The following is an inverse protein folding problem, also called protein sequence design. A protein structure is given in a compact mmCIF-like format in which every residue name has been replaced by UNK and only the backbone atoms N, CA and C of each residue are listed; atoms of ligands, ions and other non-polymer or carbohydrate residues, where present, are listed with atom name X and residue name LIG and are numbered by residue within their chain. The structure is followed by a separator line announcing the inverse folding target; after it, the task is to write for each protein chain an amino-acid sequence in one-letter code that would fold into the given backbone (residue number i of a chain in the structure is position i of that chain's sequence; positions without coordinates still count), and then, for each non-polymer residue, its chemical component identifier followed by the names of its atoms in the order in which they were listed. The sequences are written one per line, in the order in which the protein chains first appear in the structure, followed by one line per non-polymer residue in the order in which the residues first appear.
data_IF_307374061008
#
_entry.id   IF_307374061008
#
_cell.length_a   1.000
_cell.length_b   1.000
_cell.length_c   1.000
_cell.angle_alpha   90.00
_cell.angle_beta   90.00
_cell.angle_gamma   90.00
#
_symmetry.space_group_name_H-M   'P 1'
#
loop_
_entity.id
_entity.type
_entity.pdbx_description
1 polymer ?
#
# COMPACT_ATOMS: atom_id res chain seq x y z
N UNK A 1 8.28 5.75 -40.96
CA UNK A 1 6.91 6.10 -40.32
C UNK A 1 5.44 5.01 -39.95
N UNK A 2 6.06 4.31 -40.50
CA UNK A 2 5.08 3.21 -39.90
C UNK A 2 5.44 2.48 -38.35
N UNK A 3 6.14 3.15 -37.57
CA UNK A 3 6.44 2.70 -36.27
C UNK A 3 5.78 3.57 -35.55
N UNK A 4 5.96 4.74 -36.15
CA UNK A 4 5.28 5.75 -35.30
C UNK A 4 4.07 5.71 -35.07
N UNK A 5 2.88 5.19 -35.62
CA UNK A 5 1.55 4.63 -36.21
C UNK A 5 1.08 3.64 -35.12
N UNK A 6 1.70 2.56 -34.84
CA UNK A 6 1.48 1.66 -33.70
C UNK A 6 2.08 2.06 -32.44
N UNK A 7 3.19 2.72 -31.91
CA UNK A 7 3.34 3.72 -30.48
C UNK A 7 1.98 4.31 -30.34
N UNK A 8 1.53 5.15 -31.19
CA UNK A 8 0.31 5.97 -30.55
C UNK A 8 -1.33 5.08 -30.48
N UNK A 9 -1.32 3.79 -31.12
CA UNK A 9 -2.48 3.21 -30.93
C UNK A 9 -2.14 2.38 -29.61
N UNK A 10 -0.88 1.67 -29.31
CA UNK A 10 -0.85 1.28 -27.78
C UNK A 10 -1.09 2.27 -26.83
N UNK A 11 -0.87 3.95 -26.71
CA UNK A 11 -0.93 4.92 -26.08
C UNK A 11 -2.24 4.87 -25.48
N UNK A 12 -3.31 5.08 -26.81
CA UNK A 12 -4.75 5.00 -27.00
C UNK A 12 -5.05 4.08 -26.05
N UNK A 13 -5.07 2.80 -26.13
CA UNK A 13 -5.32 1.58 -25.35
C UNK A 13 -4.87 1.78 -24.15
N UNK A 14 -4.02 1.94 -23.55
CA UNK A 14 -3.18 2.04 -22.44
C UNK A 14 -4.36 3.10 -21.53
N UNK A 15 -4.60 4.61 -22.31
CA UNK A 15 -5.18 5.67 -21.31
C UNK A 15 -6.85 5.37 -21.48
N UNK A 16 -7.42 4.62 -21.99
CA UNK A 16 -8.68 3.94 -22.18
C UNK A 16 -9.31 2.83 -20.55
N UNK A 17 -8.12 2.15 -20.14
CA UNK A 17 -8.00 1.52 -18.75
C UNK A 17 -7.87 2.29 -17.36
N UNK A 18 -7.08 3.50 -17.71
CA UNK A 18 -7.08 4.34 -16.66
C UNK A 18 -7.96 5.06 -16.02
N UNK A 19 -9.53 5.18 -17.00
CA UNK A 19 -10.47 5.65 -16.78
C UNK A 19 -11.80 4.87 -16.00
N UNK A 20 -11.65 3.43 -16.21
CA UNK A 20 -12.31 2.56 -15.25
C UNK A 20 -12.32 2.20 -14.16
N UNK A 21 -11.28 3.19 -12.94
CA UNK A 21 -11.43 2.65 -11.34
C UNK A 21 -12.15 3.58 -10.54
N UNK A 22 -12.67 5.45 -11.06
CA UNK A 22 -13.43 5.99 -10.63
C UNK A 22 -15.19 5.74 -10.24
N UNK A 23 -15.30 4.61 -11.09
CA UNK A 23 -17.39 4.15 -11.03
C UNK A 23 -17.54 3.29 -9.92
N UNK A 24 -16.19 2.41 -9.46
CA UNK A 24 -16.50 1.51 -8.16
C UNK A 24 -16.69 2.49 -7.20
N UNK A 25 -16.33 3.20 -6.97
CA UNK A 25 -15.90 4.05 -5.62
C UNK A 25 -17.97 4.66 -5.31
N UNK A 26 -18.62 4.77 -6.17
CA UNK A 26 -19.71 5.50 -5.94
C UNK A 26 -20.74 4.29 -5.90
N UNK A 27 -20.58 2.97 -5.95
CA UNK A 27 -21.40 1.71 -6.08
C UNK A 27 -21.41 1.58 -4.65
N UNK A 28 -20.78 1.84 -3.35
CA UNK A 28 -20.82 1.25 -2.16
C UNK A 28 -21.36 2.26 -0.75
N UNK A 29 -21.22 3.35 -1.67
CA UNK A 29 -22.15 4.80 -0.71
C UNK A 29 -23.57 4.70 -1.19
N UNK A 30 -23.61 3.84 -2.46
CA UNK A 30 -25.42 4.08 -2.82
C UNK A 30 -26.00 2.74 -1.74
N UNK A 31 -25.57 1.84 -1.53
CA UNK A 31 -25.97 0.96 -0.46
C UNK A 31 -25.72 1.33 1.48
N UNK A 32 -25.57 2.70 1.82
CA UNK A 32 -26.09 3.13 2.73
C UNK A 32 -27.39 2.53 3.15
N UNK A 33 -27.43 1.30 3.18
CA UNK A 33 -29.52 1.29 3.60
C UNK A 33 -29.86 2.01 4.33
N UNK A 34 -30.75 2.44 4.38
CA UNK A 34 -32.07 3.33 4.67
C UNK A 34 -32.16 2.52 6.46
N UNK A 35 -31.66 3.06 7.65
CA UNK A 35 -31.69 3.20 8.66
C UNK A 35 -33.01 2.57 8.78
N UNK A 36 -34.14 2.35 8.29
CA UNK A 36 -35.60 1.57 8.37
C UNK A 36 -35.25 -0.07 8.07
N UNK A 37 -34.32 -0.05 7.33
CA UNK A 37 -33.98 -1.82 7.01
C UNK A 37 -33.16 -2.37 7.81
N UNK A 38 -32.35 -1.89 8.85
CA UNK A 38 -31.54 -2.31 9.78
C UNK A 38 -32.61 -2.05 11.27
N UNK A 39 -33.45 -1.42 11.23
CA UNK A 39 -34.51 -1.45 11.93
C UNK A 39 -35.45 -2.15 12.13
N UNK A 40 -35.90 -2.65 10.72
CA UNK A 40 -36.76 -3.78 10.86
C UNK A 40 -36.13 -5.33 10.79
N UNK A 41 -34.61 -4.99 10.16
CA UNK A 41 -33.94 -6.69 10.27
C UNK A 41 -33.58 -6.73 11.71
N UNK A 42 -33.46 -5.84 13.17
CA UNK A 42 -33.82 -5.98 14.02
C UNK A 42 -34.95 -6.63 15.12
N UNK A 43 -35.87 -6.68 14.22
CA UNK A 43 -37.09 -7.48 14.30
C UNK A 43 -37.43 -9.09 14.12
N UNK A 44 -36.37 -9.01 13.11
CA UNK A 44 -36.74 -10.48 12.70
C UNK A 44 -35.98 -11.59 13.66
N UNK A 45 -36.79 -12.51 13.96
CA UNK A 45 -35.81 -13.81 14.78
C UNK A 45 -34.67 -14.30 14.06
N UNK A 46 -33.99 -14.54 14.92
CA UNK A 46 -32.17 -14.47 14.72
C UNK A 46 -31.83 -15.87 13.82
N UNK A 47 -33.18 -16.95 13.83
CA UNK A 47 -32.73 -17.92 12.75
C UNK A 47 -32.84 -17.30 11.68
N UNK A 48 -33.52 -16.46 11.09
CA UNK A 48 -33.85 -15.96 9.98
C UNK A 48 -32.75 -14.96 9.31
N UNK A 49 -31.80 -14.59 10.52
CA UNK A 49 -31.06 -13.17 10.18
C UNK A 49 -29.77 -14.33 9.57
N UNK A 50 -29.41 -15.52 9.53
CA UNK A 50 -28.40 -16.19 9.31
C UNK A 50 -27.64 -15.94 7.93
N UNK A 51 -28.47 -15.79 6.83
CA UNK A 51 -28.17 -15.41 5.71
C UNK A 51 -27.94 -14.01 5.37
N UNK A 52 -28.41 -13.11 6.49
CA UNK A 52 -28.31 -11.67 6.19
C UNK A 52 -26.12 -11.89 6.87
N UNK A 53 -26.37 -12.53 8.29
CA UNK A 53 -24.75 -12.61 8.55
C UNK A 53 -23.35 -13.10 8.13
N UNK A 54 -24.42 -14.36 6.89
CA UNK A 54 -23.31 -14.98 6.07
C UNK A 54 -23.07 -13.97 5.12
N UNK A 55 -23.96 -13.24 4.41
CA UNK A 55 -23.51 -12.39 3.46
C UNK A 55 -22.74 -11.32 3.77
N UNK A 56 -22.88 -10.58 5.46
CA UNK A 56 -22.10 -9.69 5.62
C UNK A 56 -20.50 -10.17 5.71
N UNK A 57 -20.72 -11.18 6.70
CA UNK A 57 -19.65 -12.00 6.41
C UNK A 57 -18.57 -11.81 5.17
N UNK A 58 -19.17 -12.22 4.17
CA UNK A 58 -18.82 -12.73 2.88
C UNK A 58 -18.35 -11.65 1.95
N UNK A 59 -19.09 -10.44 2.67
CA UNK A 59 -18.82 -9.19 2.29
C UNK A 59 -17.73 -8.38 3.00
N UNK A 60 -17.20 -9.23 3.89
CA UNK A 60 -16.04 -8.08 4.60
C UNK A 60 -15.09 -9.01 3.89
N UNK A 61 -15.11 -9.80 4.34
CA UNK A 61 -14.02 -10.90 3.56
C UNK A 61 -14.26 -10.54 1.88
N UNK A 62 -14.70 -9.97 1.37
CA UNK A 62 -14.45 -9.64 0.13
C UNK A 62 -13.57 -8.42 -0.53
N UNK A 63 -13.61 -7.44 1.04
CA UNK A 63 -13.59 -5.91 1.07
C UNK A 63 -11.71 -6.11 1.19
N UNK A 64 -11.69 -7.10 2.77
CA UNK A 64 -10.03 -7.68 3.08
C UNK A 64 -9.40 -8.23 1.80
N UNK A 65 -9.80 -9.03 1.03
CA UNK A 65 -9.61 -9.57 -0.06
C UNK A 65 -8.74 -8.46 -1.42
N UNK A 66 -10.13 -7.99 -0.85
CA UNK A 66 -9.75 -6.45 -2.40
C UNK A 66 -8.49 -5.18 -1.71
N UNK A 67 -8.13 -5.30 -0.91
CA UNK A 67 -7.54 -4.58 -0.03
C UNK A 67 -6.05 -5.40 -0.33
N UNK A 68 -5.65 -6.22 0.20
CA UNK A 68 -4.49 -6.99 -0.04
C UNK A 68 -4.36 -7.22 -1.43
N UNK A 69 -5.34 -6.99 -2.14
CA UNK A 69 -4.42 -7.19 -3.95
C UNK A 69 -4.50 -5.98 -4.15
N UNK A 70 -4.94 -4.53 -3.67
CA UNK A 70 -4.20 -3.51 -3.83
C UNK A 70 -3.16 -3.52 -3.27
N UNK A 71 -2.88 -3.66 -2.19
CA UNK A 71 -1.39 -3.94 -1.63
C UNK A 71 -0.33 -4.40 -2.42
N UNK A 72 -0.87 -5.94 -2.79
CA UNK A 72 -0.03 -6.14 -3.91
C UNK A 72 0.18 -5.73 -4.82
N UNK A 73 -0.53 -4.88 -5.65
CA UNK A 73 0.04 -4.46 -7.08
C UNK A 73 0.50 -3.54 -6.07
N UNK A 74 0.40 -2.53 -5.46
CA UNK A 74 1.55 -1.28 -5.33
C UNK A 74 2.65 -2.11 -5.00
N UNK A 75 2.95 -3.09 -4.20
CA UNK A 75 4.25 -3.55 -3.71
C UNK A 75 5.01 -4.12 -5.41
N UNK A 76 4.26 -4.38 -6.22
CA UNK A 76 4.63 -5.18 -7.52
C UNK A 76 5.32 -3.42 -8.89
N UNK A 77 4.60 -2.79 -8.11
CA UNK A 77 4.98 -1.14 -8.57
C UNK A 77 6.45 -0.70 -8.41
N UNK A 78 6.30 -1.13 -6.82
CA UNK A 78 7.62 -0.23 -5.97
C UNK A 78 9.05 -0.89 -6.26
N UNK A 79 8.63 -2.57 -6.74
CA UNK A 79 9.42 -3.72 -7.16
C UNK A 79 10.28 -2.57 -8.38
N UNK A 80 9.08 -2.37 -9.28
CA UNK A 80 9.74 -2.06 -10.78
C UNK A 80 10.20 -0.83 -10.33
N UNK A 81 10.05 0.22 -9.41
CA UNK A 81 10.52 1.32 -9.18
C UNK A 81 12.07 0.90 -9.27
N UNK A 82 12.28 0.22 -7.90
CA UNK A 82 13.63 -0.20 -7.48
C UNK A 82 14.38 -0.74 -8.58
N UNK A 83 13.99 -1.46 -9.17
CA UNK A 83 14.68 -2.34 -10.32
C UNK A 83 15.19 -1.24 -11.50
N UNK A 84 14.26 -0.10 -11.69
CA UNK A 84 14.81 1.19 -12.48
C UNK A 84 15.80 1.83 -11.98
N UNK A 85 15.81 2.01 -10.48
CA UNK A 85 17.17 2.58 -9.75
C UNK A 85 18.43 2.16 -10.09
N UNK A 86 18.13 0.89 -10.01
CA UNK A 86 19.49 -0.32 -10.01
C UNK A 86 20.45 0.06 -11.64
N UNK A 87 19.13 0.09 -12.22
CA UNK A 87 19.72 -0.05 -13.96
C UNK A 87 20.22 1.36 -13.97
N UNK A 88 19.61 2.51 -13.46
CA UNK A 88 19.89 3.73 -13.58
C UNK A 88 21.04 4.05 -13.15
N UNK A 89 21.72 3.90 -11.70
CA UNK A 89 23.01 3.90 -10.79
C UNK A 89 24.26 3.04 -11.66
N UNK A 90 23.36 1.68 -12.45
CA UNK A 90 24.37 0.91 -13.42
C UNK A 90 25.38 1.77 -14.46
N UNK A 91 24.10 2.20 -15.27
CA UNK A 91 24.65 3.37 -16.03
C UNK A 91 25.28 4.28 -15.91
N UNK A 92 24.96 4.87 -15.13
CA UNK A 92 26.17 5.73 -14.38
C UNK A 92 26.89 5.86 -13.88
N UNK A 93 27.05 4.25 -13.37
CA UNK A 93 28.47 4.00 -13.14
C UNK A 93 29.53 3.58 -14.21
N UNK A 94 28.97 3.08 -15.29
CA UNK A 94 29.45 3.38 -17.01
C UNK A 94 30.05 4.53 -17.23
N UNK A 95 29.00 5.52 -17.16
CA UNK A 95 29.22 6.38 -17.50
C UNK A 95 30.35 7.36 -16.87
N UNK A 96 30.73 6.96 -15.78
CA UNK A 96 31.84 7.52 -15.01
C UNK A 96 33.43 6.46 -15.48
N UNK A 97 33.08 5.34 -15.20
CA UNK A 97 34.30 4.30 -15.74
C UNK A 97 34.55 4.89 -17.84
N UNK A 98 33.63 5.22 -18.32
CA UNK A 98 34.12 6.11 -19.79
C UNK A 98 34.94 7.50 -19.30
N UNK A 99 34.32 8.02 -18.78
CA UNK A 99 34.77 9.81 -18.49
C UNK A 99 36.21 9.12 -17.63
N UNK A 100 36.53 8.31 -17.10
CA UNK A 100 37.29 8.31 -16.12
C UNK A 100 38.77 7.66 -17.37
N UNK A 101 38.07 6.90 -18.53
CA UNK A 101 39.20 5.69 -19.58
C UNK A 101 39.76 7.42 -20.03
N UNK A 102 38.73 8.59 -20.72
CA UNK A 102 38.97 9.33 -20.99
C UNK A 102 39.92 10.89 -20.27
N UNK A 103 39.71 10.65 -19.05
CA UNK A 103 40.30 11.21 -18.49
C UNK A 103 41.74 11.04 -18.53
N UNK A 104 41.87 9.56 -18.26
CA UNK A 104 43.56 9.20 -17.82
C UNK A 104 44.20 8.93 -19.14
N UNK A 105 43.65 9.15 -20.45
CA UNK A 105 44.42 9.30 -21.65
C UNK A 105 44.76 10.45 -22.08
N UNK A 106 43.77 11.49 -21.76
CA UNK A 106 44.22 12.60 -21.70
C UNK A 106 45.11 13.43 -20.71
N UNK A 107 45.41 12.98 -19.65
CA UNK A 107 46.38 12.98 -18.49
C UNK A 107 47.78 12.54 -19.29
N UNK A 108 47.75 11.54 -19.71
CA UNK A 108 48.74 10.48 -20.48
C UNK A 108 49.61 11.41 -21.22
N UNK A 109 48.42 12.64 -22.08
CA UNK A 109 49.14 13.13 -23.19
C UNK A 109 49.52 14.25 -22.90
N UNK A 110 48.82 15.19 -21.60
CA UNK A 110 49.35 16.02 -21.06
C UNK A 110 51.14 15.73 -20.34
N UNK A 111 51.11 14.86 -19.29
CA UNK A 111 52.39 14.20 -19.13
C UNK A 111 53.17 13.82 -20.02
N UNK A 112 53.01 13.63 -21.40
CA UNK A 112 54.18 13.43 -22.33
C UNK A 112 54.27 14.98 -23.22
N UNK A 113 53.79 16.22 -22.81
CA UNK A 113 54.15 17.35 -23.37
C UNK A 113 53.42 17.22 -24.38
N UNK A 114 52.67 16.29 -25.01
CA UNK A 114 51.90 16.18 -26.56
C UNK A 114 50.71 17.42 -26.35
N UNK A 115 50.11 18.41 -27.70
CA UNK A 115 49.27 19.46 -28.05
C UNK A 115 49.98 20.41 -26.90
N UNK A 116 48.52 21.14 -27.18
CA UNK A 116 48.55 23.00 -26.60
C UNK A 116 48.40 22.23 -24.99
N UNK A 117 49.38 22.61 -23.74
CA UNK A 117 48.87 22.66 -22.58
C UNK A 117 47.96 23.29 -21.81
N UNK A 118 47.42 24.61 -22.22
CA UNK A 118 46.73 24.89 -21.73
C UNK A 118 44.83 24.16 -22.36
N UNK A 119 45.01 23.97 -23.42
CA UNK A 119 44.24 23.18 -23.67
C UNK A 119 43.77 21.67 -23.11
N UNK A 120 44.63 21.25 -23.16
CA UNK A 120 44.88 19.75 -22.08
C UNK A 120 43.92 20.34 -20.83
N UNK A 121 44.44 21.33 -20.38
CA UNK A 121 44.46 21.69 -18.54
C UNK A 121 42.84 21.59 -18.69
N UNK A 122 42.15 22.31 -19.44
CA UNK A 122 40.66 23.11 -19.78
C UNK A 122 40.18 21.52 -19.60
N UNK A 123 40.29 20.76 -20.59
CA UNK A 123 39.55 19.50 -21.01
C UNK A 123 39.72 18.24 -20.07
N UNK A 124 41.09 18.70 -18.91
CA UNK A 124 41.04 17.68 -18.31
C UNK A 124 39.96 18.29 -16.85
N UNK A 125 39.84 19.63 -16.63
CA UNK A 125 39.26 20.00 -15.95
C UNK A 125 37.83 19.77 -15.72
N UNK A 126 36.63 19.78 -17.25
CA UNK A 126 35.68 19.05 -17.53
C UNK A 126 35.68 18.22 -17.39
N UNK A 127 36.63 17.40 -17.52
CA UNK A 127 36.28 15.87 -17.39
C UNK A 127 36.23 15.67 -15.92
N UNK A 128 36.80 16.49 -15.14
CA UNK A 128 36.83 15.84 -13.52
C UNK A 128 35.45 16.63 -13.31
N UNK A 129 35.11 18.12 -13.74
CA UNK A 129 33.86 18.65 -13.70
C UNK A 129 32.60 17.36 -13.95
N UNK A 130 32.64 16.87 -14.74
CA UNK A 130 31.84 16.12 -15.56
C UNK A 130 31.18 14.51 -14.85
N UNK A 131 32.76 14.10 -14.30
CA UNK A 131 32.72 13.42 -12.91
C UNK A 131 31.51 13.31 -11.60
N UNK A 132 32.48 14.65 -11.27
CA UNK A 132 31.99 15.04 -10.03
C UNK A 132 30.22 15.30 -10.06
N UNK A 133 30.09 15.50 -11.44
CA UNK A 133 28.18 16.10 -11.63
C UNK A 133 27.41 14.23 -11.70
N UNK A 134 28.44 13.59 -12.38
CA UNK A 134 27.45 12.24 -12.66
C UNK A 134 28.14 11.54 -11.28
N UNK A 135 28.70 12.15 -10.45
CA UNK A 135 28.65 10.96 -8.96
C UNK A 135 27.59 11.50 -7.92
N UNK A 136 27.64 12.68 -8.07
CA UNK A 136 26.12 13.76 -7.33
C UNK A 136 24.68 13.32 -7.96
N UNK A 137 24.66 13.03 -9.30
CA UNK A 137 23.30 12.54 -9.77
C UNK A 137 23.15 10.81 -9.15
N UNK A 138 24.11 10.47 -9.66
CA UNK A 138 24.21 8.91 -8.55
C UNK A 138 23.83 8.93 -7.30
N UNK A 139 24.71 9.62 -6.44
CA UNK A 139 24.10 9.87 -5.02
C UNK A 139 22.54 9.98 -5.03
N UNK A 140 21.83 10.69 -5.71
CA UNK A 140 20.72 11.15 -5.70
C UNK A 140 19.76 10.05 -6.26
N UNK A 141 20.21 9.18 -7.07
CA UNK A 141 19.74 8.06 -7.25
C UNK A 141 19.57 6.92 -6.59
N UNK A 142 20.64 6.43 -5.31
CA UNK A 142 21.02 6.04 -4.36
C UNK A 142 19.94 6.45 -3.13
N UNK A 143 19.68 7.29 -3.09
CA UNK A 143 18.57 7.92 -2.17
C UNK A 143 16.84 7.56 -2.24
N UNK A 144 16.69 7.51 -3.68
CA UNK A 144 15.54 7.26 -3.95
C UNK A 144 15.27 5.75 -4.04
N UNK A 145 16.21 4.97 -4.17
CA UNK A 145 15.99 3.43 -4.25
C UNK A 145 15.95 2.99 -3.35
N UNK A 146 17.03 3.75 -1.74
CA UNK A 146 17.22 3.04 -0.83
C UNK A 146 15.66 3.68 -0.24
N UNK A 147 15.12 5.00 -0.17
CA UNK A 147 13.66 4.95 -0.15
C UNK A 147 12.56 4.46 -0.38
N UNK A 148 12.99 3.65 -1.69
CA UNK A 148 11.71 3.21 -2.49
C UNK A 148 12.09 1.61 -1.54
N UNK A 149 13.25 1.23 -1.36
CA UNK A 149 13.54 -0.08 -1.13
C UNK A 149 12.44 -0.46 0.96
N UNK A 150 12.64 0.51 1.68
CA UNK A 150 11.90 0.89 2.82
C UNK A 150 10.59 0.94 2.91
N UNK A 151 9.99 1.36 1.58
CA UNK A 151 8.58 1.73 1.79
C UNK A 151 8.34 0.13 0.99
N UNK A 152 9.00 -1.04 0.12
CA UNK A 152 8.60 -2.08 -0.23
C UNK A 152 8.84 -3.01 1.03
N UNK A 153 9.69 -2.77 2.33
CA UNK A 153 9.59 -3.64 3.40
C UNK A 153 8.63 -2.82 4.12
N UNK A 154 7.97 -2.18 4.38
CA UNK A 154 6.97 -1.25 5.38
C UNK A 154 5.60 -2.07 4.65
N UNK A 155 5.44 -1.94 3.02
CA UNK A 155 4.26 -2.90 2.79
C UNK A 155 4.67 -4.07 2.88
N UNK A 156 5.32 -4.72 2.31
CA UNK A 156 5.92 -6.66 2.78
C UNK A 156 5.06 -6.33 4.72
N UNK A 157 5.58 -6.25 5.31
CA UNK A 157 5.13 -6.20 6.72
C UNK A 157 3.62 -5.85 6.88
N UNK A 158 2.93 -5.03 6.10
CA UNK A 158 1.47 -4.70 5.99
C UNK A 158 0.40 -5.68 5.32
N UNK A 159 1.37 -6.25 4.24
CA UNK A 159 0.60 -7.32 3.48
C UNK A 159 0.71 -8.89 4.60
N UNK A 160 1.52 -8.76 5.35
CA UNK A 160 1.67 -10.30 6.16
C UNK A 160 0.67 -10.19 6.83
N UNK A 161 0.60 -8.41 7.51
CA UNK A 161 -0.81 -8.69 8.64
C UNK A 161 -2.01 -8.56 8.13
N UNK A 162 -1.93 -8.12 6.87
CA UNK A 162 -3.51 -8.45 6.52
C UNK A 162 -3.57 -9.66 6.00
N UNK A 163 -3.05 -10.10 5.40
CA UNK A 163 -3.07 -12.19 5.31
C UNK A 163 -3.35 -12.14 6.08
N UNK A 164 -3.05 -12.66 7.29
CA UNK A 164 -3.16 -13.02 9.01
C UNK A 164 -4.66 -12.55 9.23
N UNK A 165 -4.92 -11.18 8.98
CA UNK A 165 -6.03 -10.87 9.54
C UNK A 165 -7.36 -11.66 8.67
N UNK A 166 -6.64 -12.21 7.57
CA UNK A 166 -7.90 -12.91 6.78
C UNK A 166 -8.06 -14.22 7.07
N UNK A 167 -6.75 -14.97 6.71
CA UNK A 167 -6.62 -16.12 7.80
C UNK A 167 -7.61 -16.24 9.16
N UNK A 168 -7.50 -15.24 9.89
CA UNK A 168 -7.92 -15.36 11.30
C UNK A 168 -9.17 -15.08 10.51
N UNK A 169 -9.79 -14.16 10.35
CA UNK A 169 -11.33 -13.93 9.68
C UNK A 169 -12.15 -15.42 9.25
N UNK A 170 -11.02 -16.08 8.14
CA UNK A 170 -11.52 -17.33 7.78
C UNK A 170 -11.60 -18.92 8.74
N UNK A 171 -10.76 -18.66 9.49
CA UNK A 171 -10.64 -19.51 10.91
C UNK A 171 -12.07 -19.32 12.16
N UNK A 172 -12.29 -18.09 11.59
CA UNK A 172 -13.70 -18.26 12.80
C UNK A 172 -15.03 -17.98 12.08
N UNK A 173 -15.19 -18.45 10.72
CA UNK A 173 -16.03 -18.75 9.84
C UNK A 173 -17.08 -17.22 10.49
N UNK A 174 -18.60 -17.53 9.50
CA UNK A 174 -19.48 -16.58 9.92
C UNK A 174 -20.03 -16.71 11.36
N UNK A 175 -19.75 -15.83 12.12
CA UNK A 175 -20.21 -15.09 13.53
C UNK A 175 -21.54 -15.94 14.10
N UNK A 176 -21.71 -16.68 14.79
CA UNK A 176 -23.12 -17.48 15.13
C UNK A 176 -23.74 -16.07 15.45
N UNK A 177 -25.45 -15.95 15.51
CA UNK A 177 -26.04 -14.80 15.67
C UNK A 177 -26.04 -15.07 17.43
N UNK A 178 -25.20 -13.91 18.01
CA UNK A 178 -26.17 -13.70 19.54
C UNK A 178 -27.47 -14.00 19.49
N UNK A 179 -27.62 -15.07 19.84
CA UNK A 179 -29.30 -15.02 20.69
C UNK A 179 -29.60 -14.49 22.59
N UNK A 180 -29.53 -12.90 22.08
CA UNK A 180 -29.94 -12.23 23.09
C UNK A 180 -30.89 -12.99 23.70
N UNK A 181 -30.27 -14.07 25.28
CA UNK A 181 -31.29 -14.67 26.44
C UNK A 181 -31.62 -13.03 26.41
N UNK A 182 -33.22 -12.49 26.35
CA UNK A 182 -33.54 -11.81 26.81
C UNK A 182 -33.95 -12.26 28.35
N UNK A 183 -33.37 -11.71 29.51
CA UNK A 183 -33.66 -11.21 30.71
C UNK A 183 -35.12 -12.22 30.94
N UNK A 184 -34.81 -13.90 31.98
CA UNK A 184 -35.84 -13.83 32.43
C UNK A 184 -35.74 -12.71 33.65
N UNK A 185 -37.04 -12.07 33.63
CA UNK A 185 -37.71 -11.04 34.90
C UNK A 185 -37.55 -11.84 36.05
N UNK A 186 -36.90 -11.66 36.72
CA UNK A 186 -36.46 -11.58 38.11
C UNK A 186 -38.34 -11.52 38.48
N UNK A 187 -39.08 -12.70 39.08
CA UNK A 187 -40.24 -12.08 39.67
C UNK A 187 -39.45 -11.64 41.08
N UNK A 188 -40.13 -10.33 41.49
CA UNK A 188 -39.22 -9.86 42.59
C UNK A 188 -39.74 -10.33 43.91
N UNK A 189 -38.82 -10.15 44.76
CA UNK A 189 -39.57 -10.55 46.11
C UNK A 189 -40.27 -10.45 46.62
N UNK A 190 -40.66 -10.99 47.55
CA UNK A 190 -42.35 -11.27 48.30
C UNK A 190 -41.92 -10.16 49.50
N UNK A 191 -42.87 -9.33 49.64
CA UNK A 191 -43.67 -8.06 50.90
C UNK A 191 -43.06 -8.98 52.26
N UNK A 192 -42.27 -8.49 52.95
CA UNK A 192 -42.62 -9.40 54.04
C UNK A 192 -42.66 -7.97 55.13
N UNK A 193 -43.85 -7.74 56.04
CA UNK A 193 -44.08 -7.21 57.18
C UNK A 193 -43.34 -6.97 57.74
N UNK A 194 -43.28 -5.53 58.40
CA UNK A 194 -42.16 -5.44 59.56
C UNK A 194 -43.02 -5.80 60.91
N UNK A 195 -42.01 -6.92 61.28
CA UNK A 195 -42.87 -7.36 63.08
C UNK A 195 -42.55 -5.60 64.17
N UNK A 196 -43.65 -5.24 65.09
CA UNK A 196 -43.14 -4.85 65.81
C UNK A 196 -41.92 -4.88 66.97
N UNK A 197 -41.21 -4.06 67.29
CA UNK A 197 -40.31 -3.96 67.91
C UNK A 197 -40.46 -3.49 69.21
N UNK A 198 -41.09 -4.50 70.90
CA UNK A 198 -40.77 -3.63 71.96
C UNK A 198 -40.03 -3.17 72.55
N UNK A 199 -40.55 -2.01 72.96
CA UNK A 199 -39.14 -1.09 73.67
C UNK A 199 -39.19 -1.90 75.02
N UNK A 200 -37.95 -1.93 75.76
CA UNK A 200 -37.44 -2.06 77.41
C UNK A 200 -36.36 -1.84 77.40
N UNK A 201 -36.37 0.45 78.09
CA UNK A 201 -35.68 0.50 78.73
C UNK A 201 -35.46 -0.22 80.45
N UNK A 202 -34.36 -0.21 81.86
CA UNK A 202 -34.00 1.35 81.80
C UNK A 202 -32.15 1.66 81.31
#
# INVERSE_FOLDING_TARGET
MRTLRYVSLVFLLAFSLLTGCETTRKLTSSFSGTSTTDELLAQVPTEKQKEVHEAAFNLQMAEEKLELAGMKAELASLQEKYADYQEEMANKYHEIAEVKLDLAKLEAVDKANLGEKEDNINKIADLKARILKIEADNIRIEAKRDTTEQKIKDLTIQIEEQETKITNLEAAGVPEPVSSEMGKKDEGPEEQKPGETKTEEP
#
